data_IF_597061064375
#
_entry.id   IF_597061064375
#
_cell.length_a   1.000
_cell.length_b   1.000
_cell.length_c   1.000
_cell.angle_alpha   90.00
_cell.angle_beta   90.00
_cell.angle_gamma   90.00
#
_symmetry.space_group_name_H-M   'P 1'
#
loop_
_entity.id
_entity.type
_entity.pdbx_description
1 polymer ?
#
# COMPACT_ATOMS: atom_id res chain seq x y z
N UNK A 1 -4.71 -13.18 13.14
CA UNK A 1 -3.62 -12.83 12.31
C UNK A 1 -3.49 -11.07 12.14
N UNK A 2 -2.42 -10.82 12.20
CA UNK A 2 -2.19 -9.35 12.00
C UNK A 2 -1.14 -9.10 10.46
N UNK A 3 -1.85 -8.38 9.72
CA UNK A 3 -1.68 -7.94 8.46
C UNK A 3 -0.76 -6.66 8.57
N UNK A 4 0.05 -5.74 7.43
CA UNK A 4 0.32 -5.00 7.41
C UNK A 4 0.98 -4.52 5.75
N UNK A 5 1.30 -3.54 5.18
CA UNK A 5 1.54 -3.43 4.01
C UNK A 5 2.41 -2.24 3.81
N UNK A 6 3.40 -2.09 2.87
CA UNK A 6 4.40 -0.95 2.73
C UNK A 6 4.48 -0.85 1.27
N UNK A 7 4.03 0.69 0.88
CA UNK A 7 3.67 0.84 -0.65
C UNK A 7 5.13 0.81 -1.39
N UNK A 8 5.25 0.07 -2.29
CA UNK A 8 6.08 0.36 -3.28
C UNK A 8 6.28 1.42 -4.46
N UNK A 9 4.90 1.97 -4.50
CA UNK A 9 4.40 3.10 -5.04
C UNK A 9 3.13 4.04 -5.00
N UNK A 10 3.20 5.42 -4.72
CA UNK A 10 1.81 6.20 -4.87
C UNK A 10 0.69 6.32 -5.35
N UNK A 11 0.29 4.87 -4.97
CA UNK A 11 -1.09 4.95 -5.58
C UNK A 11 -1.80 4.02 -4.52
N UNK A 12 -3.44 3.44 -4.65
CA UNK A 12 -3.75 2.96 -3.63
C UNK A 12 -3.86 1.47 -4.24
N UNK A 13 -4.24 1.22 -5.61
CA UNK A 13 -4.00 0.21 -5.94
C UNK A 13 -2.84 -1.07 -5.53
N UNK A 14 -1.72 -0.39 -4.68
CA UNK A 14 -0.82 -0.76 -4.43
C UNK A 14 -1.10 -1.69 -3.26
N UNK A 15 -2.23 -0.81 -2.44
CA UNK A 15 -2.37 -1.33 -1.48
C UNK A 15 -4.12 -2.81 -1.45
N UNK A 16 -4.68 -2.24 -2.70
CA UNK A 16 -6.49 -3.31 -2.43
C UNK A 16 -6.42 -4.29 -3.50
N UNK A 17 -5.13 -4.17 -4.44
CA UNK A 17 -4.78 -5.40 -5.09
C UNK A 17 -4.10 -6.93 -4.42
N UNK A 18 -2.72 -6.00 -4.06
CA UNK A 18 -1.98 -7.58 -2.88
C UNK A 18 -2.97 -8.06 -2.12
N UNK A 19 -3.63 -7.09 -0.74
CA UNK A 19 -4.18 -7.39 0.00
C UNK A 19 -5.31 -8.06 -0.07
N UNK A 20 -5.82 -7.67 -1.34
CA UNK A 20 -8.04 -8.05 -0.84
C UNK A 20 -8.31 -8.26 -2.57
N UNK A 21 -7.16 -8.45 -3.41
CA UNK A 21 -7.73 -9.01 -5.05
C UNK A 21 -8.01 -10.07 -4.77
N UNK A 22 -8.74 -11.09 -5.56
CA UNK A 22 -9.37 -12.44 -5.70
C UNK A 22 -8.02 -13.01 -6.00
N UNK A 23 -7.45 -13.70 -5.12
CA UNK A 23 -6.03 -14.38 -5.25
C UNK A 23 -4.88 -13.76 -5.44
N UNK A 24 -4.73 -12.80 -4.75
CA UNK A 24 -3.74 -11.53 -4.43
C UNK A 24 -2.62 -12.38 -3.86
N UNK A 25 -1.36 -12.20 -3.79
CA UNK A 25 -0.55 -12.44 -3.23
C UNK A 25 -0.39 -12.84 -1.50
N UNK A 26 -1.17 -11.50 -1.01
CA UNK A 26 -0.86 -10.88 0.84
C UNK A 26 -2.34 -11.27 0.91
N UNK A 27 -3.67 -11.70 -0.17
CA UNK A 27 -4.75 -11.84 0.57
C UNK A 27 -4.94 -13.28 1.71
N UNK A 28 -4.07 -12.74 2.75
CA UNK A 28 -4.42 -14.14 3.51
C UNK A 28 -5.90 -14.07 4.25
N UNK A 29 -6.77 -13.39 3.72
CA UNK A 29 -7.94 -13.50 4.53
C UNK A 29 -9.13 -14.10 3.57
N UNK A 30 -8.60 -14.73 2.44
CA UNK A 30 -9.19 -14.89 1.30
C UNK A 30 -10.66 -14.28 0.73
N UNK A 31 -10.04 -13.34 1.00
CA UNK A 31 -11.32 -12.25 0.89
C UNK A 31 -11.39 -11.97 -0.99
N UNK A 32 -12.87 -11.93 -1.22
CA UNK A 32 -13.51 -12.52 -2.41
C UNK A 32 -14.45 -11.51 -2.74
N UNK A 33 -14.58 -10.60 -3.48
CA UNK A 33 -16.09 -9.76 -4.00
C UNK A 33 -15.51 -9.40 -5.37
N UNK A 34 -16.54 -9.46 -6.45
CA UNK A 34 -16.52 -9.55 -8.29
C UNK A 34 -16.64 -8.27 -8.34
N UNK A 35 -17.47 -7.62 -7.56
CA UNK A 35 -17.45 -5.62 -7.99
C UNK A 35 -16.14 -5.11 -7.56
N UNK A 36 -15.66 -5.77 -6.26
CA UNK A 36 -14.33 -4.99 -5.83
C UNK A 36 -13.54 -5.53 -6.89
N UNK A 37 -13.03 -6.83 -7.40
CA UNK A 37 -12.32 -7.07 -8.41
C UNK A 37 -12.55 -5.98 -10.15
N UNK A 38 -13.53 -6.16 -10.33
CA UNK A 38 -13.91 -5.24 -11.68
C UNK A 38 -13.46 -3.98 -11.59
N UNK A 39 -13.93 -3.33 -10.16
CA UNK A 39 -12.80 -1.71 -10.34
C UNK A 39 -11.27 -1.54 -10.34
N UNK A 40 -10.96 -2.69 -9.51
CA UNK A 40 -9.52 -3.27 -9.39
C UNK A 40 -8.59 -2.81 -10.94
N UNK A 41 -9.56 -3.94 -12.04
CA UNK A 41 -9.25 -4.10 -13.23
C UNK A 41 -9.72 -2.53 -14.19
N UNK A 42 -10.62 -2.14 -13.68
CA UNK A 42 -11.17 -1.01 -14.22
C UNK A 42 -10.24 0.16 -13.81
N UNK A 43 -9.40 0.51 -12.67
CA UNK A 43 -8.72 1.51 -12.37
C UNK A 43 -7.35 1.02 -12.81
N UNK A 44 -6.58 -0.30 -13.02
CA UNK A 44 -5.45 -0.27 -13.31
C UNK A 44 -5.37 -0.61 -15.72
N UNK A 45 -6.25 -0.40 -15.86
CA UNK A 45 -6.96 -0.11 -17.48
C UNK A 45 -7.05 0.98 -17.60
N UNK A 46 -6.97 2.50 -16.94
CA UNK A 46 -8.21 3.71 -17.20
C UNK A 46 -7.07 4.26 -17.78
N UNK A 47 -7.32 5.08 -18.75
CA UNK A 47 -6.81 5.78 -19.53
C UNK A 47 -5.83 7.18 -18.79
N UNK A 48 -6.31 7.99 -17.68
CA UNK A 48 -5.84 8.65 -17.19
C UNK A 48 -5.62 8.39 -15.28
N UNK A 49 -4.80 9.10 -14.42
CA UNK A 49 -4.81 8.98 -13.08
C UNK A 49 -6.05 9.07 -12.10
N UNK A 50 -7.08 10.50 -12.82
CA UNK A 50 -7.97 10.93 -12.12
C UNK A 50 -8.96 9.91 -12.31
N UNK A 51 -9.35 9.33 -13.08
CA UNK A 51 -10.04 7.97 -13.87
C UNK A 51 -9.96 6.57 -12.48
N UNK A 52 -8.51 6.52 -12.96
CA UNK A 52 -8.10 5.32 -11.82
C UNK A 52 -8.79 5.87 -10.47
N UNK A 53 -7.76 6.68 -9.89
CA UNK A 53 -8.42 7.25 -8.51
C UNK A 53 -10.00 7.01 -8.07
N UNK A 54 -10.52 7.89 -8.82
CA UNK A 54 -12.08 7.40 -8.95
C UNK A 54 -12.69 5.88 -8.46
N UNK A 55 -12.09 4.46 -9.42
CA UNK A 55 -12.35 3.47 -9.74
C UNK A 55 -11.89 2.74 -8.17
N UNK A 56 -10.66 3.79 -7.62
CA UNK A 56 -9.84 2.94 -5.96
C UNK A 56 -10.44 3.09 -5.35
N UNK A 57 -10.91 4.24 -5.21
CA UNK A 57 -11.94 4.90 -4.12
C UNK A 57 -13.05 3.87 -4.31
N UNK A 58 -13.85 4.01 -5.08
CA UNK A 58 -15.08 2.79 -5.19
C UNK A 58 -14.98 1.78 -4.72
N UNK A 59 -13.44 1.40 -4.77
CA UNK A 59 -12.89 -0.30 -4.45
C UNK A 59 -12.78 -0.25 -2.63
N UNK A 60 -12.47 1.19 -2.51
CA UNK A 60 -12.35 1.36 -1.05
C UNK A 60 -13.43 0.92 -0.31
N UNK A 61 -14.41 1.98 -0.94
CA UNK A 61 -15.53 2.14 -0.14
C UNK A 61 -16.34 0.40 0.13
N UNK A 62 -16.04 -0.40 -0.62
CA UNK A 62 -16.71 -2.00 -0.64
C UNK A 62 -15.75 -2.56 0.27
N UNK A 63 -14.71 -2.26 0.49
CA UNK A 63 -13.48 -2.86 1.38
C UNK A 63 -14.39 -2.23 2.77
N UNK A 64 -14.54 -1.19 2.91
CA UNK A 64 -15.06 -0.10 4.40
C UNK A 64 -16.21 -0.68 4.53
N UNK A 65 -17.00 -0.84 3.79
CA UNK A 65 -18.18 -1.94 4.14
C UNK A 65 -18.18 -3.36 4.29
N UNK A 66 -17.55 -3.98 3.76
CA UNK A 66 -17.39 -5.86 3.82
C UNK A 66 -16.22 -5.69 5.27
N UNK A 67 -15.52 -4.98 5.79
CA UNK A 67 -14.17 -5.38 6.74
C UNK A 67 -13.78 -6.46 6.54
N UNK A 68 -13.22 -6.89 5.48
CA UNK A 68 -12.18 -8.15 5.55
C UNK A 68 -11.26 -7.75 6.66
N UNK A 69 -10.54 -6.88 6.94
CA UNK A 69 -9.75 -6.25 7.40
C UNK A 69 -10.13 -5.72 8.43
N UNK A 70 -10.08 -5.05 10.13
CA UNK A 70 -9.95 -3.99 10.64
C UNK A 70 -8.97 -2.86 10.97
N UNK A 71 -8.65 -1.70 10.30
CA UNK A 71 -8.06 -0.83 10.40
C UNK A 71 -7.87 -0.42 11.87
N UNK A 72 -6.48 -0.50 12.08
CA UNK A 72 -6.02 0.13 13.54
C UNK A 72 -5.40 0.84 13.28
N UNK A 73 -4.14 1.41 13.12
CA UNK A 73 -3.28 2.16 12.89
C UNK A 73 -2.02 2.20 11.87
N UNK A 74 -1.87 3.59 11.82
CA UNK A 74 -0.77 3.99 10.82
C UNK A 74 0.45 3.84 11.76
N UNK A 75 1.70 2.67 11.28
CA UNK A 75 2.96 2.76 12.07
C UNK A 75 3.43 3.92 11.91
N UNK A 76 4.32 4.41 12.76
CA UNK A 76 5.37 5.72 13.11
C UNK A 76 6.40 5.07 12.65
N UNK A 77 7.10 5.37 11.76
CA UNK A 77 8.54 4.99 11.71
C UNK A 77 9.42 5.41 12.76
N UNK A 78 10.71 4.28 12.91
CA UNK A 78 11.70 4.71 14.58
C UNK A 78 12.72 4.37 13.74
N UNK A 79 13.94 4.73 13.51
CA UNK A 79 15.01 4.23 13.22
C UNK A 79 16.20 4.98 13.92
N UNK A 80 17.78 3.85 13.92
CA UNK A 80 18.43 4.62 14.90
C UNK A 80 19.95 4.34 13.53
N UNK A 81 20.42 5.14 13.84
CA UNK A 81 22.19 4.97 12.87
C UNK A 81 23.75 5.32 13.85
N UNK A 82 24.76 4.77 13.65
CA UNK A 82 25.84 5.41 14.10
C UNK A 82 26.14 6.64 13.53
N UNK A 83 26.76 7.27 14.75
CA UNK A 83 27.71 9.27 15.03
C UNK A 83 28.74 8.83 13.62
N UNK A 84 28.73 7.41 13.20
CA UNK A 84 30.07 7.01 12.12
C UNK A 84 29.43 7.41 10.74
N UNK A 85 28.13 7.94 10.79
CA UNK A 85 27.23 7.90 9.12
C UNK A 85 26.76 8.97 9.17
N UNK A 86 26.59 9.51 7.58
CA UNK A 86 25.87 11.43 7.91
C UNK A 86 24.92 10.62 6.37
N UNK A 87 24.12 11.44 6.09
CA UNK A 87 22.81 11.86 5.40
C UNK A 87 22.00 10.44 4.82
N UNK A 88 21.35 10.33 6.20
CA UNK A 88 20.51 9.37 6.82
C UNK A 88 19.35 10.03 6.38
N UNK A 89 19.03 9.04 5.44
CA UNK A 89 17.34 10.01 5.01
C UNK A 89 16.37 8.98 4.76
N UNK A 90 15.24 8.96 5.18
CA UNK A 90 14.05 8.03 4.87
C UNK A 90 13.11 8.42 3.49
N UNK A 91 12.81 8.19 2.68
CA UNK A 91 12.14 8.15 1.56
C UNK A 91 10.84 8.43 1.86
N UNK A 92 9.74 8.82 1.06
CA UNK A 92 8.57 8.91 1.22
C UNK A 92 7.47 7.44 1.40
N UNK A 93 8.16 6.39 1.15
CA UNK A 93 7.51 5.27 1.87
C UNK A 93 8.21 5.10 3.09
N UNK A 94 9.21 5.57 3.96
CA UNK A 94 9.39 5.21 5.01
C UNK A 94 10.32 4.30 4.89
N UNK A 95 11.14 3.93 3.82
CA UNK A 95 12.55 2.72 3.48
C UNK A 95 13.38 4.14 3.68
N UNK A 96 14.89 3.26 3.96
CA UNK A 96 15.68 4.44 4.56
C UNK A 96 16.88 4.39 3.16
N UNK A 97 16.55 5.29 2.34
CA UNK A 97 18.11 5.91 1.20
C UNK A 97 19.12 5.30 1.50
N UNK A 98 19.18 4.48 1.33
CA UNK A 98 20.72 3.56 1.68
C UNK A 98 21.62 4.31 0.80
N UNK A 99 21.36 4.39 -0.39
CA UNK A 99 22.48 5.24 -1.49
C UNK A 99 22.75 6.34 -1.20
N UNK A 100 21.98 7.26 -0.40
CA UNK A 100 22.74 8.47 -0.06
C UNK A 100 23.85 8.42 1.30
N UNK A 101 23.88 7.12 1.42
CA UNK A 101 24.54 7.42 3.24
C UNK A 101 26.08 7.29 3.05
N UNK A 102 26.92 7.77 4.04
CA UNK A 102 28.21 8.01 4.07
C UNK A 102 28.61 8.16 4.91
N UNK A 103 29.46 7.71 4.69
CA UNK A 103 30.98 7.65 6.24
C UNK A 103 31.78 8.67 6.49
N UNK A 104 31.87 9.29 7.28
CA UNK A 104 32.12 10.44 7.94
C UNK A 104 33.69 10.14 8.49
#
# INVERSE_FOLDING_TARGET
FRTGWQADYPLLSNFLGPLYGTGGGSNDGDYSNAEFDDLLKKANGAADQEAAVKDLNAAQEILLKDLPAIPLWYSNLTGGYSEDVDNVVFGWNQVPLYYQITKK
#
